data_IF_597554739011
#
_entry.id   IF_597554739011
#
_cell.length_a   1.000
_cell.length_b   1.000
_cell.length_c   1.000
_cell.angle_alpha   90.00
_cell.angle_beta   90.00
_cell.angle_gamma   90.00
#
_symmetry.space_group_name_H-M   'P 1'
#
loop_
_entity.id
_entity.type
_entity.pdbx_description
1 polymer ?
#
# COMPACT_ATOMS: atom_id res chain seq x y z
N UNK A 1 21.81 -15.33 -1.01
CA UNK A 1 22.43 -16.50 -0.32
C UNK A 1 21.44 -16.18 0.95
N UNK A 2 20.43 -17.82 1.11
CA UNK A 2 19.00 -17.04 2.29
C UNK A 2 19.98 -17.29 3.39
N UNK A 3 21.51 -17.95 4.23
CA UNK A 3 21.84 -17.70 4.56
C UNK A 3 22.21 -16.05 5.65
N UNK A 4 22.31 -15.85 4.67
CA UNK A 4 22.99 -14.03 4.89
C UNK A 4 21.49 -13.66 5.08
N UNK A 5 21.19 -14.20 4.47
CA UNK A 5 19.63 -12.78 4.33
C UNK A 5 19.22 -13.47 6.07
N UNK A 6 19.11 -14.54 6.60
CA UNK A 6 18.24 -14.70 7.75
C UNK A 6 19.08 -14.40 8.67
N UNK A 7 20.79 -14.43 8.79
CA UNK A 7 21.70 -13.35 9.70
C UNK A 7 21.21 -12.05 9.56
N UNK A 8 21.10 -11.64 8.67
CA UNK A 8 21.19 -10.09 8.28
C UNK A 8 19.86 -9.58 8.70
N UNK A 9 19.02 -10.40 8.93
CA UNK A 9 17.83 -10.29 9.22
C UNK A 9 17.49 -10.27 10.71
N UNK A 10 17.85 -10.97 11.22
CA UNK A 10 17.88 -11.70 12.71
C UNK A 10 18.55 -10.61 13.19
N UNK A 11 19.80 -10.21 12.86
CA UNK A 11 20.74 -9.28 13.63
C UNK A 11 20.33 -8.01 13.17
N UNK A 12 19.68 -7.50 12.50
CA UNK A 12 18.90 -6.05 12.57
C UNK A 12 17.44 -6.19 13.76
N UNK A 13 16.91 -7.52 13.66
CA UNK A 13 15.91 -7.18 14.80
C UNK A 13 16.48 -7.47 16.00
N UNK A 14 17.71 -7.91 16.89
CA UNK A 14 18.23 -7.86 17.77
C UNK A 14 18.94 -6.44 18.24
N UNK A 15 18.83 -5.65 17.00
CA UNK A 15 19.63 -4.33 17.52
C UNK A 15 18.50 -3.58 17.26
N UNK A 16 17.28 -3.46 16.82
CA UNK A 16 16.20 -2.57 16.30
C UNK A 16 15.11 -2.48 17.31
N UNK A 17 14.96 -3.77 17.30
CA UNK A 17 13.21 -4.10 17.83
C UNK A 17 13.54 -4.93 19.12
N UNK A 18 14.74 -5.52 19.20
CA UNK A 18 14.76 -6.43 20.21
C UNK A 18 14.23 -5.71 21.61
N UNK A 19 15.32 -4.57 22.01
CA UNK A 19 15.70 -3.65 23.19
C UNK A 19 14.00 -3.20 23.59
N UNK A 20 13.40 -3.19 22.56
CA UNK A 20 11.55 -3.05 23.05
C UNK A 20 10.62 -4.08 23.07
N UNK A 21 11.09 -4.93 23.42
CA UNK A 21 10.14 -5.92 22.48
C UNK A 21 9.12 -6.31 23.68
N UNK A 22 9.15 -6.21 24.94
CA UNK A 22 8.37 -6.04 25.99
C UNK A 22 7.38 -5.04 25.94
N UNK A 23 7.86 -3.62 25.72
CA UNK A 23 6.65 -2.45 25.02
C UNK A 23 6.13 -2.83 23.67
N UNK A 24 6.52 -3.82 22.95
CA UNK A 24 6.00 -3.74 21.30
C UNK A 24 4.64 -5.39 21.31
N UNK A 25 5.23 -6.32 21.80
CA UNK A 25 4.55 -7.40 21.89
C UNK A 25 3.58 -7.29 20.73
N UNK A 26 2.55 -7.71 20.59
CA UNK A 26 1.71 -7.96 19.04
C UNK A 26 1.18 -6.19 18.78
N UNK A 27 1.82 -5.39 19.45
CA UNK A 27 1.15 -3.67 18.85
C UNK A 27 1.31 -3.37 17.70
N UNK A 28 1.28 -2.38 16.95
CA UNK A 28 1.85 -1.76 15.68
C UNK A 28 2.47 -1.03 15.80
N UNK A 29 3.69 -0.85 15.06
CA UNK A 29 4.94 -0.58 15.07
C UNK A 29 4.66 0.67 13.77
N UNK A 30 4.90 2.15 14.44
CA UNK A 30 5.35 2.79 12.82
C UNK A 30 6.76 2.95 13.47
N UNK A 31 7.80 2.94 11.85
CA UNK A 31 8.44 3.57 12.15
C UNK A 31 8.88 4.45 11.46
N UNK A 32 9.79 5.54 12.16
CA UNK A 32 10.17 6.74 11.23
C UNK A 32 11.57 6.59 10.80
N UNK A 33 12.30 5.85 9.83
CA UNK A 33 13.20 5.35 9.18
C UNK A 33 13.85 6.88 9.31
N UNK A 34 15.15 6.61 9.14
CA UNK A 34 16.42 7.80 8.69
C UNK A 34 17.59 6.83 8.10
N UNK A 35 18.18 7.97 7.15
CA UNK A 35 19.06 7.33 5.89
C UNK A 35 18.83 6.22 5.14
N UNK A 36 19.91 5.60 5.49
CA UNK A 36 19.77 3.57 4.88
C UNK A 36 18.48 3.11 5.45
N UNK A 37 18.40 3.37 6.72
CA UNK A 37 17.03 2.43 6.99
C UNK A 37 15.25 2.49 6.38
N UNK A 38 15.48 3.89 5.80
CA UNK A 38 14.45 4.17 4.83
C UNK A 38 14.51 2.61 3.62
N UNK A 39 15.37 1.69 3.27
CA UNK A 39 15.58 1.01 2.17
C UNK A 39 14.91 -0.64 3.05
N UNK A 40 14.99 -0.45 4.62
CA UNK A 40 14.81 -1.69 5.34
C UNK A 40 13.00 -2.21 5.46
N UNK A 41 12.72 -3.21 4.69
CA UNK A 41 11.07 -3.05 4.80
C UNK A 41 11.72 -4.32 6.57
N UNK A 42 10.80 -3.52 7.40
CA UNK A 42 10.28 -4.21 8.75
C UNK A 42 9.96 -5.63 8.98
N UNK A 43 8.99 -5.41 8.18
CA UNK A 43 8.18 -6.88 8.07
C UNK A 43 9.11 -8.04 8.12
N UNK A 44 10.44 -7.78 7.07
CA UNK A 44 11.24 -9.36 6.93
C UNK A 44 12.14 -9.14 8.32
N UNK A 45 11.79 -8.68 9.27
CA UNK A 45 13.14 -8.84 10.22
C UNK A 45 12.63 -10.45 10.91
N UNK A 46 13.53 -11.04 11.38
CA UNK A 46 13.39 -12.49 11.96
C UNK A 46 13.28 -12.24 13.29
N UNK A 47 12.28 -12.85 13.93
CA UNK A 47 11.96 -12.12 15.77
C UNK A 47 12.87 -13.51 16.13
N UNK A 48 13.41 -14.64 15.69
CA UNK A 48 14.53 -15.54 15.63
C UNK A 48 15.23 -16.04 14.91
N UNK A 49 16.57 -16.80 15.43
CA UNK A 49 17.55 -17.04 13.91
C UNK A 49 16.54 -18.90 13.73
N UNK A 50 16.46 -18.96 12.68
CA UNK A 50 16.03 -20.02 11.76
C UNK A 50 16.59 -20.96 12.01
N UNK A 51 16.82 -22.32 11.83
CA UNK A 51 17.71 -23.81 11.16
C UNK A 51 18.14 -23.08 9.93
N UNK A 52 19.19 -23.01 9.58
CA UNK A 52 19.95 -22.64 8.13
C UNK A 52 20.82 -23.70 7.75
N UNK A 53 20.74 -25.02 8.36
CA UNK A 53 21.48 -26.11 7.63
C UNK A 53 21.19 -26.69 6.64
N UNK A 54 19.97 -26.94 6.29
CA UNK A 54 19.48 -27.47 5.28
C UNK A 54 18.68 -26.17 4.03
N UNK A 55 17.54 -26.26 3.45
CA UNK A 55 16.73 -25.67 2.81
C UNK A 55 15.64 -24.89 3.47
N UNK A 56 15.85 -23.35 3.10
CA UNK A 56 15.49 -22.57 4.10
C UNK A 56 13.73 -22.31 3.19
N UNK A 57 13.05 -22.68 4.30
CA UNK A 57 11.81 -22.54 3.77
C UNK A 57 10.72 -20.68 3.67
N UNK A 58 11.25 -20.03 3.55
CA UNK A 58 10.77 -18.31 3.44
C UNK A 58 9.35 -18.58 3.80
N UNK A 59 8.30 -18.98 3.72
CA UNK A 59 7.20 -19.09 4.07
C UNK A 59 6.48 -19.18 5.74
N UNK A 60 7.83 -20.08 6.19
CA UNK A 60 7.63 -20.86 7.60
C UNK A 60 8.48 -19.85 8.12
N UNK A 61 9.45 -18.86 7.94
CA UNK A 61 10.32 -17.87 8.78
C UNK A 61 9.71 -16.96 9.70
N UNK A 62 10.21 -17.11 11.08
CA UNK A 62 9.60 -16.16 11.74
C UNK A 62 9.31 -14.91 11.97
N UNK A 63 9.38 -14.16 10.88
CA UNK A 63 9.24 -12.99 10.04
C UNK A 63 8.09 -11.63 11.33
N UNK A 64 8.66 -10.88 11.63
CA UNK A 64 7.86 -9.74 12.89
C UNK A 64 6.41 -9.19 12.31
N UNK A 65 6.41 -9.29 10.97
CA UNK A 65 5.13 -9.11 10.16
C UNK A 65 4.24 -10.24 10.75
N UNK A 66 4.46 -11.05 10.92
CA UNK A 66 3.72 -12.14 11.85
C UNK A 66 2.84 -12.01 13.00
N UNK A 67 3.66 -11.18 14.02
CA UNK A 67 2.74 -11.09 14.91
C UNK A 67 2.34 -8.78 15.23
N UNK A 68 3.14 -8.36 14.07
CA UNK A 68 3.06 -6.68 14.37
C UNK A 68 2.94 -6.62 12.93
N UNK A 69 1.64 -5.46 12.95
CA UNK A 69 1.70 -4.80 11.89
C UNK A 69 2.77 -3.17 11.97
N UNK A 70 3.15 -3.46 10.72
CA UNK A 70 4.37 -2.24 10.54
C UNK A 70 3.75 -1.29 9.58
N UNK A 71 3.66 0.15 9.88
CA UNK A 71 3.93 1.16 9.04
C UNK A 71 4.94 2.00 9.36
N UNK A 72 4.91 3.36 8.23
CA UNK A 72 5.92 4.34 8.36
C UNK A 72 5.71 5.69 8.69
N UNK A 73 6.26 6.25 8.92
CA UNK A 73 6.12 7.57 8.85
C UNK A 73 7.35 8.62 8.47
N UNK A 74 6.91 9.99 7.90
CA UNK A 74 8.39 10.22 7.27
C UNK A 74 8.39 11.56 8.44
N UNK A 75 7.77 12.04 10.34
CA UNK A 75 7.77 12.19 11.09
C UNK A 75 6.78 11.94 11.67
N UNK A 76 6.56 12.37 12.88
CA UNK A 76 5.97 11.87 14.26
C UNK A 76 4.78 13.52 14.17
N UNK A 77 5.46 14.54 13.63
CA UNK A 77 4.61 15.61 13.48
C UNK A 77 3.36 15.68 12.25
N UNK A 78 3.71 14.72 11.25
CA UNK A 78 3.06 14.75 9.90
C UNK A 78 2.20 13.44 10.35
N UNK A 79 2.63 12.66 10.88
CA UNK A 79 1.49 11.36 11.40
C UNK A 79 0.42 12.10 12.10
N UNK A 80 0.33 13.24 13.24
CA UNK A 80 -0.42 12.95 14.12
C UNK A 80 -1.79 14.11 13.56
N UNK A 81 -0.99 15.22 12.38
CA UNK A 81 -1.53 16.05 11.89
C UNK A 81 -1.93 15.27 10.93
N UNK A 82 -1.94 13.93 10.44
CA UNK A 82 -3.34 13.77 9.28
C UNK A 82 -4.13 12.92 9.83
N UNK A 83 -3.87 12.55 11.29
CA UNK A 83 -4.97 12.02 11.70
C UNK A 83 -6.50 12.67 12.53
N UNK A 84 -6.07 13.97 12.09
CA UNK A 84 -7.18 14.81 12.45
C UNK A 84 -7.65 15.37 10.99
N UNK A 85 -7.30 15.30 10.00
CA UNK A 85 -8.01 15.15 8.77
C UNK A 85 -9.35 14.35 8.31
N UNK A 86 -10.10 14.81 8.53
CA UNK A 86 -11.00 14.03 7.69
C UNK A 86 -11.54 14.60 6.34
N UNK A 87 -11.07 14.23 5.23
CA UNK A 87 -11.68 15.10 4.17
C UNK A 87 -12.76 13.57 3.60
N UNK A 88 -13.86 14.13 2.27
CA UNK A 88 -14.69 13.02 2.45
C UNK A 88 -14.54 13.36 0.78
N UNK A 89 -14.58 12.72 -0.11
CA UNK A 89 -14.62 12.52 -1.42
C UNK A 89 -16.19 12.31 -1.63
N UNK A 90 -16.77 12.31 -3.13
CA UNK A 90 -18.19 11.97 -3.28
C UNK A 90 -17.87 10.41 -4.21
N UNK A 91 -16.88 10.07 -4.69
CA UNK A 91 -16.33 8.54 -5.37
C UNK A 91 -15.48 7.86 -4.86
N UNK A 92 -15.51 6.43 -4.88
CA UNK A 92 -14.54 5.69 -3.75
C UNK A 92 -13.53 5.75 -3.91
N UNK A 93 -13.14 4.78 -5.44
CA UNK A 93 -11.41 4.17 -6.46
C UNK A 93 -12.11 4.88 -7.60
N UNK A 94 -10.57 5.55 -8.14
CA UNK A 94 -9.92 6.31 -9.27
C UNK A 94 -8.53 4.80 -9.23
N UNK A 95 -8.57 4.29 -10.93
CA UNK A 95 -7.60 3.57 -10.86
C UNK A 95 -6.72 3.84 -12.47
N UNK A 96 -5.36 3.92 -12.61
CA UNK A 96 -5.01 4.15 -13.99
C UNK A 96 -3.95 2.95 -14.33
N UNK A 97 -3.99 2.49 -15.41
CA UNK A 97 -3.16 0.97 -15.97
C UNK A 97 -2.88 1.99 -17.08
N UNK A 98 -2.04 2.08 -17.49
CA UNK A 98 -1.76 2.74 -19.09
C UNK A 98 -1.22 1.63 -19.83
N UNK A 99 -1.00 1.65 -21.08
CA UNK A 99 -0.46 0.59 -21.64
C UNK A 99 0.45 0.80 -22.88
N UNK A 100 1.96 0.52 -22.78
CA UNK A 100 2.68 1.14 -23.32
C UNK A 100 3.63 0.40 -24.64
N UNK A 101 3.58 0.90 -25.49
CA UNK A 101 4.54 -0.05 -26.51
C UNK A 101 6.12 -0.01 -26.94
N UNK A 102 6.54 -0.56 -26.27
CA UNK A 102 7.86 -0.75 -26.07
C UNK A 102 8.84 0.49 -26.57
N UNK A 103 8.45 1.37 -27.03
CA UNK A 103 8.98 2.64 -27.53
C UNK A 103 9.95 3.11 -26.90
N UNK A 104 11.54 3.94 -26.98
CA UNK A 104 11.93 4.17 -26.64
C UNK A 104 11.84 5.86 -26.68
N UNK A 105 11.48 6.14 -25.88
CA UNK A 105 11.16 8.25 -25.43
C UNK A 105 12.53 8.61 -25.02
N UNK A 106 12.96 9.78 -25.70
CA UNK A 106 13.89 10.68 -25.43
C UNK A 106 13.58 11.63 -24.55
N UNK A 107 13.72 11.67 -23.04
CA UNK A 107 13.29 13.10 -22.13
C UNK A 107 14.52 13.62 -21.85
N UNK A 108 14.24 14.58 -21.65
CA UNK A 108 15.30 15.40 -21.05
C UNK A 108 17.14 14.90 -21.48
N UNK A 109 16.96 14.54 -22.85
CA UNK A 109 18.56 13.41 -22.65
C UNK A 109 18.81 12.66 -22.21
N UNK A 110 17.66 11.75 -21.78
CA UNK A 110 17.62 10.38 -21.67
C UNK A 110 16.97 9.47 -22.43
N UNK A 111 17.19 8.27 -22.87
CA UNK A 111 16.48 7.25 -23.60
C UNK A 111 15.99 6.53 -22.47
N UNK A 112 14.57 7.07 -22.20
CA UNK A 112 13.51 6.17 -21.31
C UNK A 112 13.19 4.73 -21.69
N UNK A 113 12.96 3.56 -21.61
CA UNK A 113 12.33 2.32 -22.46
C UNK A 113 10.93 2.55 -21.80
N UNK A 114 9.82 2.62 -22.45
CA UNK A 114 8.34 1.97 -21.46
C UNK A 114 8.24 0.29 -22.31
N UNK A 115 8.42 -0.41 -20.83
CA UNK A 115 8.27 -1.34 -21.43
C UNK A 115 6.50 -2.07 -21.08
N UNK A 116 5.68 -2.40 -21.90
CA UNK A 116 5.17 -3.33 -21.44
C UNK A 116 4.44 -3.66 -20.08
N UNK A 117 3.44 -3.40 -19.32
CA UNK A 117 3.28 -3.38 -18.17
C UNK A 117 1.86 -4.46 -18.24
N UNK A 118 1.78 -5.89 -18.43
CA UNK A 118 0.50 -6.69 -18.91
C UNK A 118 -0.34 -7.16 -17.90
N UNK A 119 0.68 -7.04 -16.45
CA UNK A 119 0.02 -7.02 -15.01
C UNK A 119 -1.28 -6.25 -14.57
N UNK A 120 -0.66 -4.72 -15.00
CA UNK A 120 -0.92 -3.82 -14.06
C UNK A 120 -2.88 -3.42 -15.04
N UNK A 121 -3.06 -4.28 -16.14
CA UNK A 121 -4.55 -4.06 -16.36
C UNK A 121 -5.51 -5.17 -15.71
N UNK A 122 -4.72 -6.73 -15.62
CA UNK A 122 -5.56 -7.54 -14.56
C UNK A 122 -5.83 -6.98 -12.94
N UNK A 123 -4.88 -6.38 -12.82
CA UNK A 123 -4.47 -5.60 -11.10
C UNK A 123 -5.82 -4.73 -10.86
N UNK A 124 -6.19 -3.47 -12.07
CA UNK A 124 -7.21 -3.03 -11.61
C UNK A 124 -8.55 -3.45 -11.64
N UNK A 125 -8.44 -4.33 -13.19
CA UNK A 125 -9.78 -5.16 -13.08
C UNK A 125 -10.21 -6.01 -11.60
N UNK A 126 -9.08 -6.76 -11.05
CA UNK A 126 -9.54 -7.58 -9.81
C UNK A 126 -9.55 -6.09 -8.83
N UNK A 127 -9.17 -5.21 -8.84
CA UNK A 127 -9.42 -4.34 -7.43
C UNK A 127 -11.11 -4.09 -7.78
N UNK A 128 -11.63 -3.38 -8.51
CA UNK A 128 -12.97 -3.10 -9.64
C UNK A 128 -14.23 -3.88 -8.86
N UNK A 129 -13.85 -5.32 -9.07
CA UNK A 129 -14.33 -6.82 -8.57
C UNK A 129 -14.96 -6.27 -7.12
N UNK A 130 -13.94 -5.83 -5.78
CA UNK A 130 -14.32 -5.74 -4.44
C UNK A 130 -14.44 -4.32 -4.09
N UNK A 131 -14.42 -3.55 -5.13
CA UNK A 131 -14.57 -1.93 -4.55
C UNK A 131 -14.81 -1.29 -5.77
N UNK A 132 -15.54 -0.36 -5.75
CA UNK A 132 -16.25 0.42 -7.08
C UNK A 132 -15.31 1.73 -7.71
N UNK A 133 -14.96 1.19 -8.47
CA UNK A 133 -13.88 2.04 -8.96
C UNK A 133 -14.57 2.47 -10.59
N UNK A 134 -14.23 3.21 -10.74
CA UNK A 134 -13.86 4.29 -11.97
C UNK A 134 -12.41 3.93 -12.82
N UNK A 135 -11.95 3.51 -13.67
CA UNK A 135 -10.91 2.65 -14.25
C UNK A 135 -10.82 3.67 -15.93
N UNK A 136 -9.33 4.20 -15.34
CA UNK A 136 -8.84 4.50 -16.69
C UNK A 136 -7.60 3.90 -17.23
N UNK A 137 -7.49 2.73 -18.39
CA UNK A 137 -7.24 1.99 -19.30
C UNK A 137 -6.52 2.34 -20.13
N UNK A 138 -5.47 1.83 -20.88
CA UNK A 138 -4.79 1.57 -22.31
C UNK A 138 -4.44 3.47 -22.43
N UNK A 139 -5.09 3.61 -23.89
CA UNK A 139 -4.73 5.11 -24.12
C UNK A 139 -5.56 6.06 -23.11
N UNK A 140 -6.74 5.53 -22.38
CA UNK A 140 -7.38 6.39 -21.88
C UNK A 140 -6.75 7.16 -20.62
N UNK A 141 -5.52 5.85 -19.89
CA UNK A 141 -4.68 6.28 -18.81
C UNK A 141 -3.85 7.48 -18.86
N UNK A 142 -4.39 9.14 -19.32
CA UNK A 142 -3.88 9.70 -19.34
C UNK A 142 -3.60 10.61 -18.59
N UNK A 143 -2.17 11.52 -18.12
CA UNK A 143 -2.24 12.70 -17.42
C UNK A 143 -3.37 13.78 -17.11
N UNK A 144 -4.24 13.85 -18.26
CA UNK A 144 -5.14 15.23 -18.53
C UNK A 144 -6.52 14.45 -17.05
N UNK A 145 -6.75 13.00 -17.61
CA UNK A 145 -7.79 12.64 -17.13
C UNK A 145 -7.43 12.75 -15.74
N UNK A 146 -6.20 12.27 -15.12
CA UNK A 146 -5.79 12.41 -13.67
C UNK A 146 -5.65 13.43 -13.22
N UNK A 147 -5.52 14.56 -14.27
CA UNK A 147 -5.32 15.76 -13.48
C UNK A 147 -6.93 16.81 -13.07
N UNK A 148 -7.82 16.17 -14.12
CA UNK A 148 -9.56 16.32 -14.33
C UNK A 148 -10.03 15.90 -13.07
N UNK A 149 -9.41 14.70 -13.08
CA UNK A 149 -10.70 13.45 -12.24
C UNK A 149 -10.16 12.98 -10.40
N UNK A 150 -9.15 13.71 -10.54
CA UNK A 150 -8.24 13.06 -9.00
C UNK A 150 -8.66 13.51 -7.37
N UNK A 151 -9.22 14.77 -7.45
CA UNK A 151 -9.92 15.80 -6.74
C UNK A 151 -11.38 14.78 -6.20
N UNK A 152 -11.54 14.15 -7.03
CA UNK A 152 -13.71 13.62 -6.69
C UNK A 152 -13.40 12.18 -5.78
N UNK A 153 -12.17 11.26 -5.71
CA UNK A 153 -12.14 10.17 -5.18
C UNK A 153 -11.48 10.35 -3.56
N UNK A 154 -12.09 9.15 -2.92
CA UNK A 154 -11.52 8.54 -1.77
C UNK A 154 -10.35 7.83 -2.00
N UNK A 155 -9.69 7.13 -2.86
CA UNK A 155 -8.62 6.59 -3.41
C UNK A 155 -8.40 6.42 -4.39
N UNK A 156 -7.12 6.84 -4.59
CA UNK A 156 -6.37 6.99 -6.18
C UNK A 156 -5.40 5.59 -6.29
N UNK A 157 -5.65 4.63 -7.19
CA UNK A 157 -4.39 3.67 -7.45
C UNK A 157 -3.80 4.06 -8.90
N UNK A 158 -2.63 4.27 -9.13
CA UNK A 158 -1.69 4.31 -10.12
C UNK A 158 -0.92 3.15 -9.99
N UNK A 159 -1.30 2.26 -11.36
CA UNK A 159 -0.50 1.16 -12.05
C UNK A 159 0.47 1.09 -12.81
N UNK A 160 1.38 1.71 -12.61
CA UNK A 160 2.00 2.86 -14.24
C UNK A 160 3.94 2.58 -13.65
N UNK A 161 4.39 3.09 -15.18
CA UNK A 161 5.89 3.07 -14.25
C UNK A 161 6.06 4.50 -14.03
N UNK A 162 6.99 4.64 -12.99
CA UNK A 162 7.52 5.60 -12.63
C UNK A 162 9.13 5.20 -12.36
N UNK A 163 10.03 6.49 -12.65
CA UNK A 163 11.09 7.10 -12.92
C UNK A 163 11.48 7.92 -11.49
N UNK A 164 12.68 7.35 -11.36
CA UNK A 164 13.35 8.31 -9.99
C UNK A 164 14.12 8.79 -9.84
N UNK A 165 14.10 9.99 -9.96
CA UNK A 165 15.59 10.55 -9.52
C UNK A 165 16.55 11.03 -8.71
N UNK A 166 17.42 10.43 -8.34
CA UNK A 166 18.04 10.63 -6.37
C UNK A 166 18.75 12.06 -6.45
N UNK A 167 18.99 12.12 -7.83
CA UNK A 167 19.70 13.83 -7.70
C UNK A 167 19.02 15.04 -8.23
N UNK A 168 17.51 14.68 -8.69
CA UNK A 168 16.66 15.93 -8.28
C UNK A 168 15.60 15.30 -8.01
N UNK A 169 15.00 14.91 -6.59
CA UNK A 169 13.53 14.26 -6.17
C UNK A 169 12.17 14.94 -6.74
N UNK A 170 12.28 16.15 -7.51
CA UNK A 170 11.29 16.96 -7.68
C UNK A 170 10.93 16.33 -9.25
N UNK A 171 11.91 15.86 -9.83
CA UNK A 171 11.82 15.16 -11.36
C UNK A 171 11.61 14.00 -10.91
N UNK A 172 11.46 13.12 -10.41
CA UNK A 172 11.10 12.15 -10.42
C UNK A 172 9.37 12.26 -10.59
N UNK A 173 8.89 11.02 -11.23
CA UNK A 173 7.51 10.84 -12.09
C UNK A 173 6.82 9.75 -12.36
N UNK A 174 5.95 9.77 -13.25
CA UNK A 174 5.20 8.80 -13.17
C UNK A 174 4.99 8.94 -14.98
N UNK A 175 4.42 7.89 -15.38
CA UNK A 175 4.42 7.55 -16.88
C UNK A 175 3.04 7.46 -17.00
N UNK A 176 2.14 8.58 -17.75
CA UNK A 176 1.07 7.95 -18.34
C UNK A 176 1.02 7.37 -19.76
N UNK A 177 -0.06 7.25 -20.43
CA UNK A 177 -0.37 7.04 -21.42
C UNK A 177 0.64 8.28 -22.74
N UNK A 178 1.29 7.60 -23.25
CA UNK A 178 1.45 8.55 -24.36
C UNK A 178 0.76 9.42 -25.19
N UNK A 179 0.17 9.81 -24.96
CA UNK A 179 -0.53 10.64 -26.61
C UNK A 179 -0.19 11.38 -27.20
N UNK A 180 0.41 11.96 -28.16
CA UNK A 180 1.15 12.78 -29.10
C UNK A 180 0.15 14.32 -29.10
N UNK A 181 -0.19 14.78 -28.17
CA UNK A 181 -0.97 15.73 -27.99
C UNK A 181 0.02 16.74 -26.91
N UNK A 182 0.94 17.07 -27.82
CA UNK A 182 1.93 18.76 -27.29
C UNK A 182 1.98 19.35 -25.97
N UNK A 183 0.93 19.20 -25.00
CA UNK A 183 0.51 20.24 -24.42
C UNK A 183 1.45 20.23 -23.16
N UNK A 184 2.27 21.14 -23.21
CA UNK A 184 3.21 21.35 -22.31
C UNK A 184 2.70 20.95 -20.33
N UNK A 185 1.16 21.22 -20.19
CA UNK A 185 0.81 20.52 -18.64
C UNK A 185 0.24 18.94 -18.84
N UNK A 186 0.20 18.74 -20.31
CA UNK A 186 -0.60 16.99 -20.37
C UNK A 186 0.50 16.23 -21.31
N UNK A 187 1.91 16.84 -20.81
CA UNK A 187 2.78 15.60 -21.89
C UNK A 187 2.58 14.20 -21.39
N UNK A 188 2.07 13.29 -20.55
CA UNK A 188 1.92 12.23 -20.19
C UNK A 188 2.93 12.19 -19.31
N UNK A 189 3.67 12.87 -18.53
CA UNK A 189 4.84 12.79 -17.43
C UNK A 189 4.09 13.87 -16.08
N UNK A 190 3.85 12.80 -14.89
CA UNK A 190 3.46 13.87 -13.73
C UNK A 190 4.67 13.54 -12.91
N UNK A 191 5.08 14.97 -12.78
CA UNK A 191 6.17 14.72 -11.98
C UNK A 191 5.97 14.96 -10.39
N UNK A 192 7.15 14.83 -9.74
CA UNK A 192 6.92 15.08 -7.68
C UNK A 192 6.68 16.68 -8.15
N UNK A 193 7.02 17.56 -8.82
CA UNK A 193 6.54 18.99 -8.67
C UNK A 193 5.56 19.35 -8.74
N UNK A 194 4.85 19.04 -9.96
CA UNK A 194 3.75 18.77 -10.58
C UNK A 194 2.73 18.55 -9.16
N UNK A 195 2.96 16.90 -8.40
CA UNK A 195 2.19 16.75 -7.28
C UNK A 195 1.87 17.69 -6.09
N UNK A 196 2.95 18.01 -5.78
CA UNK A 196 3.27 19.05 -4.88
C UNK A 196 2.23 20.25 -4.63
N UNK A 197 1.53 20.98 -6.07
CA UNK A 197 0.73 21.23 -6.25
C UNK A 197 -0.88 20.93 -6.32
N UNK A 198 -1.12 19.56 -6.67
CA UNK A 198 -2.24 19.01 -6.19
C UNK A 198 -3.21 19.62 -5.02
N UNK A 199 -4.30 19.83 -4.92
CA UNK A 199 -5.12 19.48 -3.73
C UNK A 199 -6.09 18.63 -3.83
N UNK A 200 -5.62 17.38 -2.95
CA UNK A 200 -5.85 16.13 -3.23
C UNK A 200 -7.06 15.82 -1.85
N UNK A 201 -8.53 15.12 -2.24
CA UNK A 201 -8.94 14.39 -1.29
C UNK A 201 -8.96 13.07 -0.99
N UNK A 202 -7.99 12.55 -1.87
CA UNK A 202 -7.68 11.50 -1.82
C UNK A 202 -7.57 10.92 0.26
N UNK A 203 -7.78 9.98 0.61
CA UNK A 203 -7.71 9.16 1.95
C UNK A 203 -6.17 8.17 1.60
N UNK A 204 -6.26 7.71 0.57
CA UNK A 204 -5.22 6.28 -0.11
C UNK A 204 -4.91 6.65 -1.09
N UNK A 205 -3.58 7.07 -1.38
CA UNK A 205 -3.32 6.59 -2.55
C UNK A 205 -2.53 5.53 -2.30
N UNK A 206 -2.56 4.84 -3.81
CA UNK A 206 -1.38 3.16 -3.84
C UNK A 206 -0.77 3.37 -5.18
N UNK A 207 0.52 3.63 -5.08
CA UNK A 207 1.55 3.47 -5.86
C UNK A 207 2.11 1.94 -6.16
N UNK A 208 1.18 1.21 -7.30
CA UNK A 208 1.80 0.16 -7.83
C UNK A 208 2.20 0.48 -8.57
N UNK A 209 3.45 1.02 -8.84
CA UNK A 209 4.59 1.64 -9.56
C UNK A 209 5.88 1.26 -9.14
N UNK A 210 6.36 0.58 -10.36
CA UNK A 210 7.87 -0.29 -9.92
C UNK A 210 8.72 0.98 -10.79
N UNK A 211 9.96 1.32 -10.05
CA UNK A 211 11.40 1.91 -10.34
C UNK A 211 12.18 0.93 -11.71
N UNK A 212 11.48 1.38 -12.26
CA UNK A 212 11.81 0.49 -13.55
C UNK A 212 13.64 1.33 -14.14
N UNK A 213 13.91 2.33 -13.27
CA UNK A 213 15.33 3.03 -13.67
C UNK A 213 16.49 1.63 -13.41
N UNK A 214 16.71 1.01 -14.16
CA UNK A 214 18.01 0.01 -14.57
C UNK A 214 19.20 0.70 -13.25
N UNK A 215 19.36 0.31 -12.22
CA UNK A 215 21.01 0.58 -11.93
C UNK A 215 20.81 0.62 -10.10
N UNK A 216 21.65 0.55 -9.54
CA UNK A 216 22.12 1.12 -8.46
C UNK A 216 20.91 1.87 -7.06
N UNK A 217 21.06 0.71 -6.45
CA UNK A 217 20.40 1.70 -5.43
C UNK A 217 21.15 2.75 -4.81
N UNK A 218 20.95 4.17 -5.44
CA UNK A 218 22.21 5.36 -5.05
C UNK A 218 21.15 5.95 -3.28
N UNK A 219 22.24 6.58 -3.16
CA UNK A 219 21.53 6.65 -1.76
C UNK A 219 21.01 8.31 -1.62
N UNK A 220 19.42 7.76 -1.78
CA UNK A 220 18.79 9.20 -1.54
C UNK A 220 16.70 8.71 -1.35
N UNK A 221 16.35 9.70 -0.90
CA UNK A 221 14.71 10.04 -0.83
C UNK A 221 14.27 8.99 -1.52
N UNK A 222 14.77 8.77 -3.03
CA UNK A 222 14.44 8.57 -4.30
C UNK A 222 12.87 8.21 -4.39
N UNK A 223 12.90 6.55 -4.31
CA UNK A 223 10.95 6.10 -3.89
C UNK A 223 10.12 6.87 -2.96
N UNK A 224 10.73 7.21 -1.96
CA UNK A 224 9.85 7.74 -0.90
C UNK A 224 9.79 9.41 -1.02
N UNK A 225 10.32 10.30 -2.30
CA UNK A 225 10.15 11.43 -2.82
C UNK A 225 9.00 11.68 -3.08
N UNK A 226 8.59 10.43 -4.33
CA UNK A 226 7.06 10.65 -5.22
C UNK A 226 6.07 10.10 -3.62
N UNK A 227 5.91 9.74 -3.09
CA UNK A 227 5.09 9.05 -1.90
C UNK A 227 4.72 10.22 -1.10
N UNK A 228 5.70 11.01 -0.68
CA UNK A 228 6.06 12.56 0.29
C UNK A 228 5.25 13.33 -0.91
N UNK A 229 4.97 13.67 -2.48
CA UNK A 229 4.71 14.68 -2.80
C UNK A 229 2.63 14.26 -2.69
N UNK A 230 2.50 12.77 -2.71
CA UNK A 230 1.03 12.46 -2.55
C UNK A 230 0.28 13.22 -1.12
N UNK A 231 1.46 13.19 -0.09
CA UNK A 231 0.96 13.36 1.35
C UNK A 231 1.19 15.31 1.82
N UNK A 232 1.98 15.72 0.80
CA UNK A 232 1.79 17.21 0.58
C UNK A 232 0.47 17.88 -0.18
N UNK A 233 0.30 16.94 -1.25
CA UNK A 233 -0.82 16.97 -1.86
C UNK A 233 -1.98 17.25 -1.04
N UNK A 234 -2.39 16.31 0.08
CA UNK A 234 -3.23 16.31 1.15
C UNK A 234 -3.79 15.00 1.49
N UNK A 235 -2.95 14.01 0.71
CA UNK A 235 -3.20 12.53 0.91
C UNK A 235 -2.73 11.54 2.04
N UNK A 236 -3.60 11.60 3.29
CA UNK A 236 -2.78 10.83 4.49
C UNK A 236 -2.21 9.74 4.52
N UNK A 237 -2.49 8.78 3.74
CA UNK A 237 -2.28 7.40 3.58
C UNK A 237 -1.54 6.70 2.29
N UNK A 238 -0.40 6.06 2.27
CA UNK A 238 0.10 5.99 1.10
C UNK A 238 0.81 4.57 1.28
N UNK A 239 0.46 3.81 0.00
CA UNK A 239 0.91 2.58 0.06
C UNK A 239 1.68 2.11 -1.62
N UNK A 240 2.75 1.91 -1.41
CA UNK A 240 4.01 1.76 -2.41
C UNK A 240 5.13 1.07 -2.51
N UNK A 241 5.43 0.46 -3.95
CA UNK A 241 6.49 -0.10 -4.30
C UNK A 241 7.79 0.16 -3.55
N UNK A 242 9.07 -0.40 -3.14
CA UNK A 242 9.86 -0.14 -2.51
C UNK A 242 11.06 -0.70 -3.72
N UNK A 243 10.43 -1.68 -4.74
CA UNK A 243 11.34 -2.02 -5.82
C UNK A 243 9.95 -2.80 -6.54
N UNK A 244 10.72 -3.14 -7.75
CA UNK A 244 9.66 -3.86 -8.83
C UNK A 244 8.64 -5.48 -8.27
N UNK A 245 7.82 -5.53 -7.80
CA UNK A 245 7.10 -6.46 -8.15
C UNK A 245 6.58 -7.04 -8.88
N UNK A 246 7.08 -8.60 -8.84
CA UNK A 246 6.17 -9.29 -10.11
C UNK A 246 4.87 -9.49 -10.33
N UNK A 247 4.28 -9.65 -11.42
CA UNK A 247 2.84 -9.13 -11.83
C UNK A 247 1.61 -9.90 -11.02
N UNK A 248 2.14 -11.13 -11.04
CA UNK A 248 1.09 -12.16 -10.30
C UNK A 248 0.98 -12.02 -8.52
N UNK A 249 2.36 -11.78 -8.43
CA UNK A 249 2.87 -11.34 -6.76
C UNK A 249 1.56 -10.40 -6.11
N UNK A 250 2.12 -9.26 -7.34
CA UNK A 250 1.45 -7.85 -7.13
C UNK A 250 0.18 -7.90 -6.85
N UNK A 251 -0.52 -8.38 -8.05
CA UNK A 251 -1.91 -8.85 -8.20
C UNK A 251 -2.80 -9.38 -7.36
N UNK A 252 -2.27 -10.46 -6.49
CA UNK A 252 -2.87 -11.43 -5.62
C UNK A 252 -2.71 -10.40 -4.28
N UNK A 253 -1.69 -10.02 -4.15
CA UNK A 253 -1.45 -9.29 -2.71
C UNK A 253 -2.61 -7.65 -2.89
N UNK A 254 -1.97 -7.34 -4.00
CA UNK A 254 -3.51 -6.10 -4.22
C UNK A 254 -4.84 -6.29 -4.01
N UNK A 255 -5.15 -7.05 -4.73
CA UNK A 255 -6.75 -7.91 -4.36
C UNK A 255 -6.96 -8.14 -3.14
N UNK A 256 -6.14 -8.78 -2.18
CA UNK A 256 -6.38 -9.20 -0.83
C UNK A 256 -6.37 -7.89 -0.12
N UNK A 257 -5.70 -7.01 -0.25
CA UNK A 257 -5.48 -5.41 0.35
C UNK A 257 -6.86 -4.91 -0.21
N UNK A 258 -7.48 -4.87 -0.85
CA UNK A 258 -7.97 -4.11 -1.16
C UNK A 258 -9.71 -4.67 -0.84
N UNK A 259 -9.64 -6.38 -0.83
CA UNK A 259 -10.60 -7.24 0.19
C UNK A 259 -10.54 -6.87 1.84
N UNK A 260 -9.46 -6.74 2.28
CA UNK A 260 -9.37 -6.73 3.83
C UNK A 260 -9.56 -4.51 3.82
N UNK A 261 -9.45 -4.10 2.98
CA UNK A 261 -9.68 -2.76 3.03
C UNK A 261 -11.11 -2.25 3.29
N UNK A 262 -12.11 -2.79 2.48
CA UNK A 262 -13.53 -3.28 2.13
C UNK A 262 -14.34 -3.44 3.61
N UNK A 263 -13.43 -4.54 4.11
CA UNK A 263 -13.80 -5.27 5.41
C UNK A 263 -13.88 -4.48 7.08
N UNK A 264 -13.15 -3.22 6.47
CA UNK A 264 -12.75 -1.78 7.45
C UNK A 264 -11.33 -2.59 8.00
N UNK A 265 -10.47 -2.67 7.37
CA UNK A 265 -9.34 -2.56 7.79
C UNK A 265 -8.66 -1.34 7.86
N UNK A 266 -7.37 -0.81 8.34
CA UNK A 266 -6.60 0.07 8.60
C UNK A 266 -5.45 0.09 7.09
N UNK A 267 -4.91 0.61 6.57
CA UNK A 267 -4.13 0.20 5.15
C UNK A 267 -3.19 -0.59 5.75
N UNK A 268 -2.86 0.03 6.65
CA UNK A 268 -1.66 -0.79 7.38
C UNK A 268 -1.66 -2.53 7.71
N UNK A 269 -2.61 -2.75 8.27
CA UNK A 269 -3.23 -3.61 8.74
C UNK A 269 -3.66 -4.72 7.63
N UNK A 270 -4.65 -4.03 6.89
CA UNK A 270 -4.97 -4.67 5.47
C UNK A 270 -3.50 -5.15 4.48
N UNK A 271 -3.13 -4.16 4.33
CA UNK A 271 -1.67 -4.51 3.72
C UNK A 271 -0.75 -5.89 4.19
N UNK A 272 -0.99 -5.27 5.77
CA UNK A 272 -0.22 -6.90 6.56
C UNK A 272 -1.07 -8.39 6.23
N UNK A 273 -2.31 -8.36 6.22
CA UNK A 273 -3.29 -9.41 6.06
C UNK A 273 -2.65 -9.74 4.42
N UNK A 274 -2.52 -9.11 3.64
CA UNK A 274 -2.48 -9.75 2.41
C UNK A 274 -1.03 -9.52 2.09
N UNK A 275 0.05 -9.24 2.92
CA UNK A 275 1.46 -10.10 2.36
C UNK A 275 1.10 -11.59 3.04
N UNK A 276 0.51 -11.75 4.07
CA UNK A 276 0.60 -12.85 4.95
C UNK A 276 -0.13 -13.98 4.48
N UNK A 277 -1.15 -13.85 3.59
CA UNK A 277 -2.08 -14.35 2.61
C UNK A 277 -1.49 -14.76 1.90
N UNK A 278 -0.23 -13.90 1.04
CA UNK A 278 -0.01 -14.23 0.17
C UNK A 278 1.43 -15.27 0.42
N UNK A 279 2.05 -15.19 1.61
CA UNK A 279 2.84 -15.63 1.90
C UNK A 279 2.72 -17.07 2.20
N UNK A 280 1.34 -17.12 3.18
CA UNK A 280 1.02 -18.61 3.45
C UNK A 280 0.33 -19.78 2.23
N UNK A 281 0.46 -18.69 1.32
CA UNK A 281 -0.22 -19.76 0.14
C UNK A 281 0.64 -19.77 -0.92
N UNK A 282 2.05 -19.32 -0.71
CA UNK A 282 2.79 -19.13 -1.86
C UNK A 282 3.29 -20.33 -2.21
N UNK A 283 4.12 -21.21 -2.85
CA UNK A 283 4.80 -21.83 -3.34
C UNK A 283 6.20 -21.69 -2.86
N UNK A 284 6.88 -22.57 -2.23
CA UNK A 284 8.46 -22.43 -1.91
C UNK A 284 9.54 -21.70 -2.51
N UNK A 285 9.21 -21.04 -3.68
CA UNK A 285 10.28 -20.51 -4.91
C UNK A 285 9.37 -19.08 -5.01
N UNK A 286 8.36 -18.98 -4.63
CA UNK A 286 7.82 -17.65 -4.64
C UNK A 286 7.56 -17.23 -3.56
N UNK A 287 7.95 -17.63 -2.36
CA UNK A 287 7.40 -17.18 -0.68
C UNK A 287 8.98 -16.66 -0.86
N UNK A 288 10.19 -16.20 -1.46
CA UNK A 288 11.10 -15.61 -1.36
C UNK A 288 10.79 -13.88 -1.01
N UNK A 289 11.23 -13.52 -0.45
CA UNK A 289 10.83 -11.73 0.24
C UNK A 289 10.63 -11.07 -0.59
N UNK A 290 11.99 -10.84 -1.86
CA UNK A 290 11.31 -10.19 -2.89
C UNK A 290 10.10 -10.01 -3.73
N UNK A 291 9.36 -11.10 -3.56
CA UNK A 291 7.75 -11.43 -4.46
C UNK A 291 6.76 -10.09 -3.46
N UNK A 292 7.45 -10.23 -2.13
CA UNK A 292 5.88 -9.67 -0.76
C UNK A 292 6.32 -8.58 -0.01
N UNK A 293 7.46 -8.61 -0.28
CA UNK A 293 7.53 -7.16 1.23
C UNK A 293 7.99 -6.21 0.18
N UNK A 294 8.12 -6.09 -0.88
CA UNK A 294 7.80 -4.62 -1.62
C UNK A 294 7.01 -3.30 -1.51
N UNK A 295 6.10 -4.05 -1.04
CA UNK A 295 4.86 -2.81 -0.56
C UNK A 295 5.02 -2.53 0.91
N UNK A 296 4.98 -1.22 1.03
CA UNK A 296 4.91 -0.21 2.43
C UNK A 296 3.68 0.39 2.60
N UNK A 297 3.43 0.79 3.68
CA UNK A 297 2.09 1.90 3.83
C UNK A 297 2.67 2.76 4.92
N UNK A 298 2.37 3.79 4.67
CA UNK A 298 3.29 5.12 5.15
C UNK A 298 2.08 6.32 5.77
N UNK A 299 1.82 6.85 6.47
CA UNK A 299 1.29 7.87 6.93
C UNK A 299 0.13 7.43 7.83
N UNK A 300 -0.95 7.91 7.66
CA UNK A 300 -2.99 7.55 8.45
C UNK A 300 -3.03 6.26 8.55
N UNK A 301 -3.34 5.83 9.96
CA UNK A 301 -4.18 4.03 10.26
C UNK A 301 -5.00 3.85 10.22
N UNK A 302 -5.91 5.14 10.64
CA UNK A 302 -7.60 5.13 10.80
C UNK A 302 -8.32 4.14 9.38
N UNK A 303 -9.52 3.90 9.74
CA UNK A 303 -9.92 3.00 8.95
C UNK A 303 -10.52 3.71 7.49
N UNK A 304 -10.28 3.25 6.63
CA UNK A 304 -11.35 4.07 5.10
C UNK A 304 -12.49 4.06 5.39
N UNK A 305 -12.74 2.49 5.50
CA UNK A 305 -14.30 1.94 5.59
C UNK A 305 -14.92 2.06 7.18
N UNK A 306 -15.76 2.13 7.23
CA UNK A 306 -16.88 1.41 8.35
C UNK A 306 -16.64 0.15 8.48
N UNK A 307 -16.47 -0.66 9.16
CA UNK A 307 -16.69 -1.98 9.86
C UNK A 307 -18.44 -2.61 9.87
N UNK A 308 -19.23 -3.02 9.36
CA UNK A 308 -20.22 -3.33 9.13
C UNK A 308 -20.24 -4.23 10.55
N UNK A 309 -19.18 -4.75 10.97
CA UNK A 309 -19.53 -5.78 12.27
C UNK A 309 -19.85 -4.92 13.30
N UNK A 310 -19.86 -3.56 13.46
CA UNK A 310 -20.39 -3.08 14.40
C UNK A 310 -21.86 -2.74 14.74
N UNK A 311 -22.25 -2.83 13.69
CA UNK A 311 -23.71 -2.97 13.12
C UNK A 311 -24.59 -3.90 13.51
N UNK A 312 -24.00 -5.12 12.82
CA UNK A 312 -24.67 -6.54 12.97
C UNK A 312 -24.42 -6.95 14.47
N UNK A 313 -23.60 -6.41 14.97
CA UNK A 313 -23.33 -7.06 16.67
C UNK A 313 -24.17 -6.13 17.41
N UNK A 314 -24.41 -5.05 16.82
CA UNK A 314 -25.12 -3.65 17.86
C UNK A 314 -26.72 -4.08 17.38
N UNK A 315 -27.20 -4.68 16.44
CA UNK A 315 -28.79 -5.14 15.74
C UNK A 315 -28.81 -6.17 16.76
N UNK A 316 -27.63 -7.44 16.59
CA UNK A 316 -28.16 -8.92 17.35
C UNK A 316 -28.07 -8.36 18.78
N UNK A 317 -27.19 -7.27 19.54
CA UNK A 317 -27.17 -7.34 20.98
C UNK A 317 -29.29 -6.42 20.65
N UNK A 318 -29.29 -5.50 20.41
CA UNK A 318 -31.25 -5.14 20.26
C UNK A 318 -32.50 -6.16 20.28
N UNK A 319 -31.52 -7.64 19.47
CA UNK A 319 -32.71 -8.35 18.99
C UNK A 319 -32.62 -9.22 20.55
N UNK A 320 -31.90 -9.39 21.08
CA UNK A 320 -31.55 -10.06 21.81
C UNK A 320 -32.42 -9.55 23.14
N UNK A 321 -31.96 -8.71 23.25
CA UNK A 321 -32.52 -7.48 24.54
C UNK A 321 -34.23 -7.41 24.35
N UNK A 322 -34.79 -7.71 23.10
CA UNK A 322 -36.09 -7.49 23.12
C UNK A 322 -36.55 -9.01 23.26
N UNK A 323 -35.97 -10.40 22.91
CA UNK A 323 -36.08 -11.34 23.15
C UNK A 323 -36.10 -11.41 24.58
N UNK A 324 -34.74 -11.25 25.26
CA UNK A 324 -35.39 -11.22 27.07
C UNK A 324 -36.12 -10.18 27.64
N UNK A 325 -36.52 -9.32 27.06
CA UNK A 325 -37.59 -8.22 27.38
C UNK A 325 -39.27 -8.92 28.05
N UNK A 326 -39.13 -9.66 26.21
CA UNK A 326 -40.60 -10.38 26.04
C UNK A 326 -40.98 -11.86 27.17
N UNK A 327 -39.57 -12.42 27.00
CA UNK A 327 -39.38 -13.50 28.38
C UNK A 327 -39.90 -13.46 29.72
N UNK A 328 -39.43 -11.80 30.13
CA UNK A 328 -39.77 -11.32 31.31
C UNK A 328 -41.14 -11.06 31.35
N UNK A 329 -41.63 -10.19 30.48
CA UNK A 329 -42.77 -9.99 30.44
C UNK A 329 -44.19 -10.90 30.35
N UNK A 330 -43.60 -12.17 29.92
CA UNK A 330 -44.50 -13.37 30.05
C UNK A 330 -44.12 -14.01 31.41
N UNK A 331 -42.99 -13.82 31.84
CA UNK A 331 -42.85 -14.53 33.14
C UNK A 331 -43.68 -13.70 34.25
N UNK A 332 -43.75 -12.80 34.07
CA UNK A 332 -44.79 -11.31 34.92
C UNK A 332 -46.23 -12.11 35.16
N UNK A 333 -46.79 -12.57 33.77
CA UNK A 333 -47.92 -12.61 33.24
C UNK A 333 -49.05 -13.90 33.90
N UNK A 334 -47.54 -15.23 34.46
CA UNK A 334 -47.97 -16.42 34.42
C UNK A 334 -49.08 -16.08 35.93
N UNK A 335 -50.06 -16.30 36.50
CA UNK A 335 -50.77 -15.86 37.54
C UNK A 335 -49.92 -17.43 38.84
N UNK A 336 -49.58 -16.78 39.42
CA UNK A 336 -49.55 -17.57 41.04
C UNK A 336 -50.53 -18.51 41.16
N UNK A 337 -50.60 -19.89 41.03
CA UNK A 337 -51.52 -21.11 41.33
C UNK A 337 -51.27 -20.58 43.52
#
# INVERSE_FOLDING_TARGET
NSKAFCAASHNLYLKLIQPFADIIQTRKITVIPDGKLSYVPFDALLTEMPDTSGLVQFNQLPYLIRNNTINYAYSANLLFKFNQTQRKAKKRLLAFAPKYSSDTIVFENEKLVLVPLPGVQREVELIAEKIKADLFKNEFATEKNFREQNMNYDILHLAMHAFINDSLPAFSRFAFSQNNNDQPLNDGWLNTADIYNLDLNARLTVLSACNTGSGNLKKGEGVMSLARGFLYAGCPTIVMTLWEVEDNAGTKIMSSFYQNLKKGRPADEALRLAKLNYLDNANPRMAHPHYWLGYVSIGNTQPLFRSYDFYFFGLLMLALAGIAADQFIRLKRTPKK
#
